data_IF_181160035814
#
_entry.id   IF_181160035814
#
_cell.length_a   1.000
_cell.length_b   1.000
_cell.length_c   1.000
_cell.angle_alpha   90.00
_cell.angle_beta   90.00
_cell.angle_gamma   90.00
#
_symmetry.space_group_name_H-M   'P 1'
#
loop_
_entity.id
_entity.type
_entity.pdbx_description
1 polymer ?
#
# COMPACT_ATOMS: atom_id res chain seq x y z
N UNK A 1 1.68 -7.45 1.95
CA UNK A 1 2.54 -7.88 1.17
C UNK A 1 3.60 -8.26 1.80
N UNK A 2 4.48 -7.79 2.66
CA UNK A 2 5.45 -8.33 3.31
C UNK A 2 5.38 -9.65 3.94
N UNK A 3 5.95 -10.69 3.79
CA UNK A 3 6.05 -11.67 4.41
C UNK A 3 6.36 -12.06 5.66
N UNK A 4 7.47 -11.44 5.91
CA UNK A 4 7.86 -11.87 7.67
C UNK A 4 7.30 -10.23 8.32
N UNK A 5 6.98 -10.75 9.92
CA UNK A 5 6.45 -10.07 10.57
C UNK A 5 7.06 -9.74 11.49
N UNK A 6 7.27 -8.49 12.60
CA UNK A 6 8.08 -8.38 13.69
C UNK A 6 7.09 -9.05 14.61
N UNK A 7 5.65 -9.73 14.22
CA UNK A 7 4.90 -10.14 15.87
C UNK A 7 6.32 -11.22 16.29
N UNK A 8 6.84 -12.06 15.44
CA UNK A 8 7.45 -13.61 16.44
C UNK A 8 8.84 -12.73 17.58
N UNK A 9 8.84 -11.38 17.38
CA UNK A 9 9.95 -10.87 18.57
C UNK A 9 9.30 -10.26 19.52
N UNK A 10 7.82 -9.74 19.49
CA UNK A 10 7.18 -9.75 21.01
C UNK A 10 7.94 -9.84 22.27
N UNK A 11 7.90 -11.00 22.27
CA UNK A 11 8.58 -11.96 23.54
C UNK A 11 9.62 -11.41 23.81
N UNK A 12 10.18 -11.16 22.63
CA UNK A 12 11.84 -10.56 23.16
C UNK A 12 12.01 -9.40 23.20
N UNK A 13 11.64 -8.34 23.11
CA UNK A 13 11.48 -7.10 23.43
C UNK A 13 10.12 -6.46 24.06
N UNK A 14 10.32 -6.27 25.40
CA UNK A 14 9.08 -5.62 25.65
C UNK A 14 8.46 -4.26 25.40
N UNK A 15 9.24 -3.19 24.76
CA UNK A 15 8.52 -2.13 24.33
C UNK A 15 8.05 -2.26 23.03
N UNK A 16 7.72 -3.94 22.20
CA UNK A 16 7.48 -3.56 21.02
C UNK A 16 5.90 -3.33 20.76
N UNK A 17 5.06 -2.69 20.08
CA UNK A 17 4.16 -2.44 19.77
C UNK A 17 4.05 -2.91 17.86
N UNK A 18 3.12 -3.90 17.16
CA UNK A 18 2.65 -4.14 15.76
C UNK A 18 1.26 -3.48 15.88
N UNK A 19 1.61 -2.45 14.82
CA UNK A 19 0.33 -2.14 13.96
C UNK A 19 -0.07 -2.92 12.78
N UNK A 20 -1.54 -3.41 12.83
CA UNK A 20 -2.22 -3.93 11.78
C UNK A 20 -3.27 -3.42 11.42
N UNK A 21 -3.43 -3.26 10.19
CA UNK A 21 -4.76 -2.53 9.43
C UNK A 21 -5.68 -3.57 7.89
N UNK A 22 -6.63 -3.53 8.02
CA UNK A 22 -7.19 -3.84 7.30
C UNK A 22 -7.75 -2.84 6.05
N UNK A 23 -6.97 -1.74 6.31
CA UNK A 23 -7.19 -0.47 5.01
C UNK A 23 -6.59 -0.76 3.65
N UNK A 24 -5.68 -2.08 3.70
CA UNK A 24 -4.65 -2.42 2.69
C UNK A 24 -4.03 -3.43 2.07
N UNK A 25 -4.14 -4.34 2.23
CA UNK A 25 -4.44 -5.73 1.88
C UNK A 25 -5.74 -6.78 1.45
N UNK A 26 -5.87 -6.27 3.17
CA UNK A 26 -7.28 -6.50 2.72
C UNK A 26 -8.12 -6.13 2.55
N UNK A 27 -8.19 -4.74 1.72
CA UNK A 27 -9.24 -3.83 0.90
C UNK A 27 -10.29 -3.54 1.68
N UNK A 28 -10.33 -3.14 3.03
CA UNK A 28 -10.91 -2.40 3.66
C UNK A 28 -11.12 -1.14 4.34
N UNK A 29 -10.46 -0.28 3.36
CA UNK A 29 -9.94 1.01 3.82
C UNK A 29 -11.47 1.63 4.85
N UNK A 30 -12.65 1.66 4.23
CA UNK A 30 -13.76 2.20 4.45
C UNK A 30 -14.34 1.79 6.05
N UNK A 31 -14.10 0.39 6.54
CA UNK A 31 -14.69 0.35 7.48
C UNK A 31 -13.27 1.02 8.60
N UNK A 32 -12.50 1.62 8.44
CA UNK A 32 -11.68 2.19 9.62
C UNK A 32 -11.21 1.35 10.55
N UNK A 33 -10.94 0.14 10.59
CA UNK A 33 -10.18 -0.62 11.34
C UNK A 33 -9.01 -1.49 11.29
N UNK A 34 -8.50 -1.73 12.42
CA UNK A 34 -6.69 -2.10 12.89
C UNK A 34 -6.66 -2.73 13.86
N UNK A 35 -5.85 -3.51 14.65
CA UNK A 35 -5.78 -3.68 15.80
C UNK A 35 -3.98 -3.52 15.97
N UNK A 36 -4.02 -3.93 17.20
CA UNK A 36 -2.73 -4.21 17.63
C UNK A 36 -2.10 -5.01 18.42
N UNK A 37 -0.97 -5.44 18.15
CA UNK A 37 -0.37 -6.46 19.08
C UNK A 37 1.25 -6.10 19.77
N UNK A 38 1.10 -6.71 20.99
CA UNK A 38 2.02 -6.37 22.32
C UNK A 38 2.01 -7.29 23.24
N UNK A 39 2.90 -7.32 23.57
CA UNK A 39 3.44 -7.81 24.92
C UNK A 39 1.73 -7.51 25.92
N UNK A 40 0.75 -8.18 26.96
CA UNK A 40 0.12 -7.86 28.17
C UNK A 40 0.26 -6.08 28.90
N UNK A 41 1.28 -6.15 28.94
CA UNK A 41 1.41 -4.50 30.16
C UNK A 41 1.49 -3.61 29.15
N UNK A 42 1.72 -3.49 28.16
CA UNK A 42 1.56 -2.38 26.67
C UNK A 42 0.07 -2.37 26.50
N UNK A 43 -0.71 -3.58 26.20
CA UNK A 43 -1.87 -3.26 25.54
C UNK A 43 -2.85 -2.85 26.93
N UNK A 44 -2.55 -3.34 28.54
CA UNK A 44 -3.24 -2.52 29.31
C UNK A 44 -2.88 -1.28 29.40
N UNK A 45 -1.88 -0.89 29.10
CA UNK A 45 -1.65 0.72 29.42
C UNK A 45 -2.06 1.09 28.04
N UNK A 46 -2.09 0.77 26.83
CA UNK A 46 -3.21 1.56 25.79
C UNK A 46 -4.32 1.69 26.01
N UNK A 47 -4.85 0.18 26.79
CA UNK A 47 -6.59 0.08 26.77
C UNK A 47 -7.12 1.22 27.55
N UNK A 48 -6.22 1.84 28.54
CA UNK A 48 -6.75 3.20 29.33
C UNK A 48 -6.73 4.43 28.21
N UNK A 49 -6.24 4.45 27.19
CA UNK A 49 -6.78 5.54 25.69
C UNK A 49 -7.41 5.35 25.07
N UNK A 50 -8.43 3.99 25.71
CA UNK A 50 -8.98 3.80 24.13
C UNK A 50 -10.21 4.26 24.07
N UNK A 51 -10.98 5.04 22.79
CA UNK A 51 -12.27 5.86 23.33
C UNK A 51 -13.52 5.02 23.08
N UNK A 52 -14.25 4.95 23.86
CA UNK A 52 -15.29 4.37 24.60
C UNK A 52 -15.92 3.61 23.36
N UNK A 53 -16.01 4.43 21.87
CA UNK A 53 -16.57 3.16 20.85
C UNK A 53 -15.37 3.59 19.74
N UNK A 54 -14.71 2.17 19.77
CA UNK A 54 -13.52 2.17 18.89
C UNK A 54 -13.77 1.83 17.56
N UNK A 55 -15.21 0.72 17.73
CA UNK A 55 -15.37 -0.16 16.36
C UNK A 55 -16.53 -0.17 16.18
N UNK A 56 -17.33 -0.27 14.61
CA UNK A 56 -18.58 -0.46 14.41
C UNK A 56 -19.08 -1.57 14.32
N UNK A 57 -20.31 -1.70 14.97
CA UNK A 57 -20.61 -3.28 14.22
C UNK A 57 -21.05 -3.68 13.20
N UNK A 58 -21.20 -3.15 12.43
CA UNK A 58 -21.04 -2.92 10.37
C UNK A 58 -19.36 -3.19 10.74
N UNK A 59 -18.10 -2.91 10.97
CA UNK A 59 -17.04 -2.78 10.98
C UNK A 59 -16.78 -4.10 11.38
N UNK A 60 -17.39 -4.57 12.47
CA UNK A 60 -17.00 -6.08 13.07
C UNK A 60 -17.31 -7.20 12.36
N UNK A 61 -18.65 -7.16 11.73
CA UNK A 61 -19.19 -8.12 10.98
C UNK A 61 -18.32 -8.21 9.69
N UNK A 62 -18.22 -7.02 8.99
CA UNK A 62 -17.22 -7.04 7.65
C UNK A 62 -15.90 -7.79 7.41
N UNK A 63 -15.54 -7.40 9.46
CA UNK A 63 -13.99 -8.32 9.45
C UNK A 63 -14.91 -9.97 9.41
N UNK A 64 -15.53 -10.31 10.05
CA UNK A 64 -15.70 -11.66 10.44
C UNK A 64 -15.84 -12.49 8.79
N UNK A 65 -16.70 -11.61 8.24
CA UNK A 65 -17.02 -12.49 6.48
C UNK A 65 -16.19 -12.27 5.56
N UNK A 66 -14.78 -11.30 5.94
CA UNK A 66 -13.75 -11.40 5.25
C UNK A 66 -12.52 -12.84 6.10
N UNK A 67 -12.92 -12.74 6.57
CA UNK A 67 -12.17 -13.91 7.35
C UNK A 67 -12.59 -15.24 6.84
N UNK A 68 -13.59 -15.50 6.90
CA UNK A 68 -14.41 -16.44 6.52
C UNK A 68 -13.74 -17.07 4.55
N UNK A 69 -14.08 -15.87 4.08
CA UNK A 69 -13.16 -16.03 2.68
C UNK A 69 -11.78 -15.19 2.69
N UNK A 70 -11.04 -15.60 3.37
CA UNK A 70 -9.75 -15.49 3.34
C UNK A 70 -9.03 -15.44 1.95
N UNK A 71 -9.51 -16.54 1.48
CA UNK A 71 -9.44 -16.97 -0.01
C UNK A 71 -8.92 -15.72 -0.77
N UNK A 72 -10.00 -15.28 -0.97
CA UNK A 72 -10.39 -13.79 -1.95
C UNK A 72 -8.92 -12.80 -1.37
N UNK A 73 -8.72 -13.10 -0.46
CA UNK A 73 -7.68 -12.00 0.15
C UNK A 73 -6.57 -12.07 -0.76
N UNK A 74 -6.02 -13.31 -0.19
CA UNK A 74 -4.82 -14.11 -0.87
C UNK A 74 -4.71 -14.29 -2.26
N UNK A 75 -5.94 -14.25 -3.18
CA UNK A 75 -6.04 -14.45 -4.51
C UNK A 75 -5.77 -12.85 -5.25
N UNK A 76 -6.35 -12.17 -3.81
CA UNK A 76 -5.74 -10.43 -4.29
C UNK A 76 -4.32 -9.69 -4.44
N UNK A 77 -3.80 -10.46 -3.05
CA UNK A 77 -2.24 -10.04 -3.07
C UNK A 77 -1.72 -10.81 -4.21
N UNK A 78 -1.97 -11.88 -4.67
CA UNK A 78 -1.22 -12.74 -5.48
C UNK A 78 -0.75 -11.94 -6.76
N UNK A 79 -2.67 -11.53 -7.36
CA UNK A 79 -2.75 -10.83 -8.28
C UNK A 79 -1.84 -9.43 -8.42
N UNK A 80 -1.93 -8.80 -7.25
CA UNK A 80 -0.98 -7.29 -7.01
C UNK A 80 0.49 -7.74 -7.04
N UNK A 81 1.12 -8.80 -6.66
CA UNK A 81 2.27 -9.14 -6.76
C UNK A 81 3.01 -9.81 -8.51
N UNK A 82 1.73 -9.90 -8.90
CA UNK A 82 1.71 -10.23 -10.63
C UNK A 82 1.68 -9.41 -11.09
N UNK A 83 0.58 -8.14 -10.81
CA UNK A 83 1.21 -6.10 -11.56
C UNK A 83 2.01 -5.63 -11.07
N UNK A 84 3.22 -6.10 -9.84
CA UNK A 84 4.16 -5.19 -9.24
C UNK A 84 4.96 -5.85 -10.13
N UNK A 85 5.33 -7.11 -10.41
CA UNK A 85 6.29 -7.43 -11.16
C UNK A 85 6.32 -7.34 -12.86
N UNK A 86 5.08 -7.48 -13.53
CA UNK A 86 4.92 -6.54 -14.55
C UNK A 86 5.08 -5.14 -14.56
N UNK A 87 4.71 -4.36 -14.06
CA UNK A 87 5.37 -3.36 -13.60
C UNK A 87 6.70 -2.71 -13.73
N UNK A 88 7.42 -2.98 -12.79
CA UNK A 88 8.94 -3.20 -12.92
C UNK A 88 9.46 -3.11 -14.03
N UNK A 89 9.01 -4.56 -14.32
CA UNK A 89 9.75 -5.07 -15.60
C UNK A 89 8.98 -4.01 -17.04
N UNK A 90 8.31 -3.33 -17.33
CA UNK A 90 8.10 -2.38 -17.95
C UNK A 90 8.93 -0.77 -17.77
N UNK A 91 9.02 -0.49 -16.85
CA UNK A 91 9.42 0.56 -16.55
C UNK A 91 11.09 0.43 -16.76
N UNK A 92 12.15 -0.49 -16.82
CA UNK A 92 13.57 -0.71 -16.55
C UNK A 92 13.59 -0.80 -18.07
N UNK A 93 12.21 -0.96 -18.94
CA UNK A 93 12.40 -0.91 -20.41
C UNK A 93 12.39 0.34 -21.13
N UNK A 94 12.09 1.36 -20.21
CA UNK A 94 11.52 2.79 -20.53
C UNK A 94 12.69 3.47 -19.88
N UNK A 95 13.74 2.97 -18.78
CA UNK A 95 14.70 3.32 -18.60
C UNK A 95 14.10 4.54 -16.99
N UNK A 96 13.19 4.17 -16.67
CA UNK A 96 12.90 4.47 -15.84
C UNK A 96 13.23 3.72 -14.33
N UNK A 97 13.40 4.60 -13.63
CA UNK A 97 13.83 4.09 -12.42
C UNK A 97 12.76 3.78 -11.22
N UNK A 98 12.58 2.94 -10.41
CA UNK A 98 11.58 3.03 -9.62
C UNK A 98 11.82 1.91 -8.12
N UNK A 99 11.38 2.71 -7.37
CA UNK A 99 12.08 1.78 -5.87
C UNK A 99 10.70 1.17 -5.54
N UNK A 100 11.63 0.04 -5.10
CA UNK A 100 10.46 -1.05 -5.02
C UNK A 100 10.09 -0.98 -3.48
N UNK A 101 9.04 -1.20 -2.99
CA UNK A 101 8.59 -0.81 -1.76
C UNK A 101 8.01 -2.82 -0.95
N UNK A 102 7.18 -3.07 0.16
CA UNK A 102 6.83 -3.91 0.57
C UNK A 102 5.02 -3.68 0.86
N UNK A 103 5.02 -2.20 0.39
CA UNK A 103 3.36 -1.45 0.48
C UNK A 103 2.48 -1.72 -0.68
N UNK A 104 1.51 -1.38 -0.69
CA UNK A 104 0.81 -1.31 -2.09
C UNK A 104 0.98 -0.34 -3.05
N UNK A 105 2.19 0.05 -2.63
CA UNK A 105 2.29 1.19 -3.91
C UNK A 105 3.99 1.38 -4.30
N UNK A 106 4.29 2.27 -5.55
CA UNK A 106 5.85 2.01 -6.24
C UNK A 106 6.07 3.63 -6.01
N UNK A 107 7.50 3.76 -5.98
CA UNK A 107 7.44 5.47 -6.30
C UNK A 107 8.40 4.99 -8.00
N UNK A 108 8.46 5.95 -9.09
CA UNK A 108 8.97 5.73 -10.02
C UNK A 108 9.15 7.09 -10.03
N UNK A 109 10.98 7.26 -10.23
CA UNK A 109 11.39 8.48 -10.83
C UNK A 109 11.31 8.80 -12.25
N UNK A 110 10.88 9.99 -12.65
CA UNK A 110 10.49 10.59 -14.02
C UNK A 110 11.94 11.18 -14.23
N UNK A 111 13.34 11.39 -13.63
CA UNK A 111 14.51 11.40 -14.59
C UNK A 111 14.50 13.06 -13.89
N UNK A 112 13.35 14.11 -14.27
CA UNK A 112 13.47 15.48 -13.78
C UNK A 112 12.38 16.25 -13.39
N UNK A 113 11.95 16.69 -12.55
CA UNK A 113 10.69 17.32 -11.93
C UNK A 113 9.79 17.77 -13.29
N UNK A 114 10.20 18.33 -14.33
CA UNK A 114 9.55 18.56 -15.58
C UNK A 114 8.83 17.93 -16.20
N UNK A 115 9.21 16.48 -16.04
CA UNK A 115 8.84 14.92 -17.11
C UNK A 115 7.85 14.52 -15.66
N UNK A 116 8.19 14.72 -14.48
CA UNK A 116 7.28 14.26 -13.09
C UNK A 116 6.26 15.05 -13.41
N UNK A 117 6.40 16.32 -13.39
CA UNK A 117 5.15 17.00 -13.61
C UNK A 117 3.79 17.36 -14.57
N UNK A 118 4.16 16.63 -16.25
CA UNK A 118 3.64 16.75 -17.41
C UNK A 118 3.06 15.18 -17.12
N UNK A 119 3.97 14.17 -16.56
CA UNK A 119 2.87 12.46 -16.82
C UNK A 119 2.33 12.65 -15.42
N UNK A 120 2.01 13.76 -14.52
CA UNK A 120 1.05 13.25 -13.32
C UNK A 120 0.18 14.33 -13.84
N UNK A 121 0.03 15.46 -14.57
CA UNK A 121 -1.20 16.30 -15.23
C UNK A 121 -1.66 15.17 -16.18
N UNK A 122 -1.18 15.29 -17.27
CA UNK A 122 -1.81 14.14 -18.34
C UNK A 122 -2.59 12.48 -17.96
N UNK A 123 -1.54 12.10 -17.12
CA UNK A 123 -2.89 11.11 -16.18
C UNK A 123 -3.76 11.04 -15.87
N UNK A 124 -3.79 12.42 -14.90
CA UNK A 124 -4.99 13.04 -13.75
C UNK A 124 -6.25 13.15 -14.97
N UNK A 125 -5.85 14.42 -15.99
CA UNK A 125 -6.40 14.32 -17.08
C UNK A 125 -7.45 12.61 -17.39
N UNK A 126 -6.59 11.95 -17.78
CA UNK A 126 -7.05 10.34 -18.15
C UNK A 126 -8.13 9.82 -16.55
N UNK A 127 -8.17 10.34 -16.10
CA UNK A 127 -8.74 9.88 -14.05
C UNK A 127 -8.03 8.80 -13.75
N UNK A 128 -6.53 8.63 -14.10
CA UNK A 128 -5.21 8.31 -13.93
C UNK A 128 -4.63 8.78 -12.42
N UNK A 129 -5.32 8.57 -11.32
CA UNK A 129 -4.68 9.10 -10.27
C UNK A 129 -3.24 8.77 -9.61
N UNK A 130 -2.31 9.47 -9.23
CA UNK A 130 -0.64 9.26 -8.79
C UNK A 130 -1.00 10.60 -7.86
N UNK A 131 -0.09 9.82 -7.20
CA UNK A 131 0.32 11.07 -6.33
C UNK A 131 1.91 12.10 -5.95
N UNK A 132 2.19 12.80 -5.94
CA UNK A 132 3.88 13.69 -6.22
C UNK A 132 4.42 12.93 -4.68
N UNK A 133 5.78 12.28 -4.35
CA UNK A 133 5.94 11.90 -3.49
C UNK A 133 6.63 13.15 -2.76
N UNK A 134 6.67 12.49 -1.32
CA UNK A 134 7.04 13.84 -0.54
C UNK A 134 7.74 14.47 -0.84
N UNK A 135 8.08 15.61 -0.35
CA UNK A 135 9.17 16.81 -0.57
C UNK A 135 10.62 16.28 -0.22
N UNK A 136 11.22 15.19 -0.37
CA UNK A 136 12.16 14.47 0.35
C UNK A 136 13.22 15.16 -0.83
N UNK A 137 14.48 15.30 -1.24
CA UNK A 137 15.87 14.92 -1.72
C UNK A 137 15.49 14.22 -2.55
N UNK A 138 15.54 13.26 -2.06
CA UNK A 138 15.67 11.31 -3.07
C UNK A 138 14.80 11.39 -3.79
N UNK A 139 14.01 11.63 -3.37
CA UNK A 139 11.85 11.51 -3.84
C UNK A 139 11.19 12.56 -4.96
N UNK A 140 12.19 13.49 -4.78
CA UNK A 140 11.94 14.84 -5.51
C UNK A 140 10.63 14.66 -7.18
N UNK A 141 11.24 13.76 -7.78
CA UNK A 141 11.29 13.43 -9.05
C UNK A 141 10.17 12.52 -9.74
N UNK A 142 9.69 12.24 -7.86
CA UNK A 142 8.73 10.67 -8.48
C UNK A 142 7.70 11.08 -8.02
N UNK A 143 6.79 9.82 -8.71
CA UNK A 143 5.28 10.07 -8.58
C UNK A 143 4.94 8.42 -7.56
N UNK A 144 3.73 8.30 -6.98
CA UNK A 144 3.87 7.01 -6.32
C UNK A 144 2.61 6.68 -6.89
N UNK A 145 2.16 5.65 -7.19
CA UNK A 145 1.31 4.76 -8.14
C UNK A 145 1.34 3.47 -6.99
N UNK A 146 -0.38 3.08 -6.93
CA UNK A 146 -0.96 2.31 -6.30
C UNK A 146 -0.61 0.88 -7.21
N UNK A 147 -0.15 -0.06 -6.32
CA UNK A 147 -0.10 -0.97 -7.69
C UNK A 147 -1.75 -2.11 -7.06
N UNK A 148 -1.91 -3.06 -7.89
CA UNK A 148 -3.11 -3.48 -8.47
C UNK A 148 -2.62 -4.52 -9.42
N UNK A 149 -3.98 -5.67 -9.60
CA UNK A 149 -3.75 -6.44 -10.69
C UNK A 149 -2.96 -6.53 -12.06
N UNK A 150 -2.69 -7.11 -12.90
CA UNK A 150 -1.44 -6.56 -14.07
C UNK A 150 -2.44 -5.94 -15.18
N UNK A 151 -3.75 -6.07 -15.31
CA UNK A 151 -4.33 -5.46 -16.48
C UNK A 151 -4.45 -3.70 -16.16
N UNK A 152 -4.87 -3.44 -14.56
CA UNK A 152 -4.44 -2.05 -14.34
C UNK A 152 -3.17 -1.69 -14.64
N UNK A 153 -2.06 -2.36 -14.05
CA UNK A 153 -0.57 -1.91 -14.43
C UNK A 153 -0.65 -1.63 -15.82
N UNK A 154 -1.00 -2.57 -16.76
CA UNK A 154 -0.70 -2.29 -18.51
C UNK A 154 -1.63 -1.44 -18.56
N UNK A 155 -2.59 -0.50 -18.17
CA UNK A 155 -3.27 0.64 -18.60
C UNK A 155 -2.54 1.86 -18.39
N UNK A 156 -1.95 1.66 -16.84
CA UNK A 156 -0.88 2.76 -16.36
C UNK A 156 0.28 2.84 -17.34
N UNK A 157 1.14 1.97 -17.85
CA UNK A 157 2.40 1.34 -18.44
C UNK A 157 2.28 2.01 -19.91
N UNK A 158 0.96 1.98 -20.62
CA UNK A 158 0.28 2.25 -21.73
C UNK A 158 0.18 3.64 -21.87
N UNK A 159 -0.02 4.31 -20.91
CA UNK A 159 -0.33 5.88 -20.92
C UNK A 159 0.86 6.45 -20.68
N UNK A 160 1.91 6.36 -19.46
CA UNK A 160 3.02 6.56 -19.46
C UNK A 160 4.16 7.06 -21.08
N UNK A 161 4.27 5.26 -21.25
CA UNK A 161 4.79 5.44 -22.53
C UNK A 161 4.29 6.25 -23.62
N UNK A 162 3.60 7.18 -23.92
CA UNK A 162 2.66 7.98 -24.46
C UNK A 162 3.85 9.17 -24.28
N UNK A 163 4.18 9.66 -22.99
CA UNK A 163 4.50 10.87 -22.41
C UNK A 163 5.90 11.34 -22.40
N UNK A 164 6.72 9.70 -22.24
CA UNK A 164 8.10 9.52 -22.40
C UNK A 164 9.02 9.63 -23.65
#
# INVERSE_FOLDING_TARGET
FYKNSSIKFIKKFTNLVVLRTFSKAIGMAGIRAGYIISNKKNIERLYTFRPMYEISSISCLAIKEIFKNYGLVKKYITQTEIGKKYLIKELRKLDLKSFETFSNFILVDFRNYTLASKVFNQLNKKNILSRKAPNIHACKNSLRFTLGPKKYMQILIKEIKKLI
#
